data_IF_734095473848
#
_entry.id   IF_734095473848
#
_cell.length_a   1.000
_cell.length_b   1.000
_cell.length_c   1.000
_cell.angle_alpha   90.00
_cell.angle_beta   90.00
_cell.angle_gamma   90.00
#
_symmetry.space_group_name_H-M   'P 1'
#
loop_
_entity.id
_entity.type
_entity.pdbx_description
1 polymer ?
#
# COMPACT_ATOMS: atom_id res chain seq x y z
N UNK A 1 6.48 -24.99 58.97
CA UNK A 1 7.21 -25.07 57.95
C UNK A 1 6.63 -24.61 56.88
N UNK A 2 7.16 -22.96 56.41
CA UNK A 2 7.14 -22.60 55.09
C UNK A 2 7.41 -22.63 53.90
N UNK A 3 6.55 -23.12 53.17
CA UNK A 3 7.14 -23.42 51.64
C UNK A 3 7.71 -22.40 50.87
N UNK A 4 9.32 -22.62 50.57
CA UNK A 4 10.10 -21.64 49.54
C UNK A 4 9.43 -21.02 48.19
N UNK A 5 8.78 -19.94 48.20
CA UNK A 5 8.77 -19.30 47.05
C UNK A 5 9.39 -19.25 45.52
N UNK A 6 9.74 -20.10 44.53
CA UNK A 6 10.47 -20.21 43.94
C UNK A 6 9.41 -19.19 42.86
N UNK A 7 10.57 -18.12 42.65
CA UNK A 7 9.93 -16.89 41.75
C UNK A 7 10.34 -17.44 40.25
N UNK A 8 9.32 -18.12 39.25
CA UNK A 8 9.36 -18.52 38.26
C UNK A 8 10.13 -17.66 37.31
N UNK A 9 11.25 -17.55 36.52
CA UNK A 9 11.71 -16.92 34.97
C UNK A 9 9.97 -15.81 34.35
N UNK A 10 9.08 -17.00 34.87
CA UNK A 10 7.55 -16.34 33.53
C UNK A 10 7.03 -14.85 34.50
N UNK A 11 7.85 -14.86 35.32
CA UNK A 11 7.42 -13.33 36.29
C UNK A 11 8.03 -12.09 35.55
N UNK A 12 9.06 -12.73 34.98
CA UNK A 12 10.21 -11.90 34.98
C UNK A 12 10.36 -11.50 33.25
N UNK A 13 9.29 -12.34 32.69
CA UNK A 13 9.37 -12.60 31.35
C UNK A 13 7.90 -11.49 30.73
N UNK A 14 6.92 -11.83 31.86
CA UNK A 14 5.86 -10.76 31.84
C UNK A 14 5.81 -9.54 32.03
N UNK A 15 7.22 -9.16 32.86
CA UNK A 15 7.17 -7.80 33.28
C UNK A 15 7.56 -7.17 32.09
N UNK A 16 8.22 -7.84 31.04
CA UNK A 16 9.24 -7.13 29.65
C UNK A 16 8.04 -6.83 29.16
N UNK A 17 6.59 -7.45 28.68
CA UNK A 17 6.03 -7.37 27.02
C UNK A 17 5.05 -6.73 27.79
N UNK A 18 4.86 -5.84 29.01
CA UNK A 18 3.89 -4.87 29.13
C UNK A 18 4.15 -3.08 29.20
N UNK A 19 5.28 -2.82 28.49
CA UNK A 19 5.24 -1.79 27.50
C UNK A 19 4.15 -1.79 26.68
N UNK A 20 2.85 -1.56 27.21
CA UNK A 20 1.79 -0.54 26.32
C UNK A 20 2.23 0.75 26.35
N UNK A 21 2.25 1.37 25.03
CA UNK A 21 2.53 2.48 24.54
C UNK A 21 1.24 3.22 25.53
N UNK A 22 1.68 4.16 26.14
CA UNK A 22 0.67 5.29 27.14
C UNK A 22 0.13 5.91 26.00
N UNK A 23 -0.94 5.50 25.45
CA UNK A 23 -1.93 6.57 24.48
C UNK A 23 -1.97 7.79 25.49
N UNK A 24 -1.80 8.90 25.40
CA UNK A 24 -1.78 9.96 26.11
C UNK A 24 -3.10 10.04 26.79
N UNK A 25 -3.20 10.32 28.31
CA UNK A 25 -4.12 9.60 28.90
C UNK A 25 -5.37 10.64 29.00
N UNK A 26 -4.87 11.88 28.34
CA UNK A 26 -5.90 13.22 27.98
C UNK A 26 -6.78 12.69 26.62
N UNK A 27 -5.89 12.16 26.05
CA UNK A 27 -7.16 12.14 24.93
C UNK A 27 -8.09 10.40 24.55
N UNK A 28 -7.24 9.76 25.56
CA UNK A 28 -8.35 8.48 26.06
C UNK A 28 -9.66 9.59 26.62
N UNK A 29 -9.36 10.01 28.08
CA UNK A 29 -10.38 10.86 28.65
C UNK A 29 -11.46 11.21 28.12
N UNK A 30 -10.88 12.17 27.37
CA UNK A 30 -11.36 12.64 26.01
C UNK A 30 -12.54 12.17 25.41
N UNK A 31 -12.13 10.92 24.83
CA UNK A 31 -13.18 9.81 24.19
C UNK A 31 -13.87 8.89 24.66
N UNK A 32 -13.31 9.05 26.23
CA UNK A 32 -14.34 8.16 27.04
C UNK A 32 -15.65 9.03 27.90
N UNK A 33 -15.02 10.20 28.25
CA UNK A 33 -15.85 11.06 28.50
C UNK A 33 -17.67 11.18 27.34
N UNK A 34 -17.49 10.82 26.53
CA UNK A 34 -18.55 10.85 25.49
C UNK A 34 -18.99 9.95 24.78
N UNK A 35 -19.81 9.06 24.85
CA UNK A 35 -20.42 7.70 23.97
C UNK A 35 -20.46 8.27 22.31
N UNK A 36 -20.71 9.32 22.49
CA UNK A 36 -20.79 9.61 20.69
C UNK A 36 -19.51 9.11 19.97
N UNK A 37 -18.10 10.00 20.68
CA UNK A 37 -17.30 9.94 20.52
C UNK A 37 -16.49 8.26 19.98
N UNK A 38 -16.70 7.96 20.82
CA UNK A 38 -16.81 6.49 20.54
C UNK A 38 -17.33 5.66 19.78
N UNK A 39 -18.28 6.08 19.49
CA UNK A 39 -19.35 5.30 18.51
C UNK A 39 -18.86 6.12 17.19
N UNK A 40 -18.35 7.32 17.11
CA UNK A 40 -17.79 7.72 15.89
C UNK A 40 -16.36 7.03 15.53
N UNK A 41 -16.22 6.95 16.41
CA UNK A 41 -14.34 6.17 16.28
C UNK A 41 -14.47 4.88 15.62
N UNK A 42 -15.51 3.81 16.07
CA UNK A 42 -15.85 2.94 15.98
C UNK A 42 -16.25 2.82 14.35
N UNK A 43 -17.18 3.76 13.79
CA UNK A 43 -17.81 3.80 12.81
C UNK A 43 -16.94 3.84 11.51
N UNK A 44 -16.08 5.00 11.63
CA UNK A 44 -14.60 5.39 11.02
C UNK A 44 -14.02 4.49 11.15
N UNK A 45 -13.45 3.36 12.56
CA UNK A 45 -12.61 2.39 12.12
C UNK A 45 -13.44 1.34 10.80
N UNK A 46 -14.56 0.74 11.19
CA UNK A 46 -15.45 0.01 10.58
C UNK A 46 -15.21 0.46 8.58
N UNK A 47 -15.60 1.51 8.67
CA UNK A 47 -15.52 2.40 7.28
C UNK A 47 -14.23 1.78 6.51
N UNK A 48 -13.64 2.33 7.69
CA UNK A 48 -11.83 2.27 7.01
C UNK A 48 -11.40 0.84 7.13
N UNK A 49 -12.05 -0.26 7.83
CA UNK A 49 -11.55 -1.67 7.74
C UNK A 49 -12.34 -2.77 6.45
N UNK A 50 -13.12 -1.90 5.59
CA UNK A 50 -14.19 -2.47 5.07
C UNK A 50 -13.48 -1.55 3.71
N UNK A 51 -13.14 -0.74 3.40
CA UNK A 51 -12.40 0.19 2.17
C UNK A 51 -11.12 -0.92 2.20
N UNK A 52 -10.19 -0.72 2.99
CA UNK A 52 -8.88 -1.42 3.11
C UNK A 52 -9.36 -2.73 2.38
N UNK A 53 -10.12 -3.46 3.07
CA UNK A 53 -10.70 -4.99 2.73
C UNK A 53 -10.93 -5.18 1.01
N UNK A 54 -11.69 -4.25 0.73
CA UNK A 54 -12.48 -3.74 -0.76
C UNK A 54 -11.00 -3.41 -1.68
N UNK A 55 -10.23 -2.40 -1.30
CA UNK A 55 -8.65 -2.26 -2.15
C UNK A 55 -7.67 -3.67 -1.99
N UNK A 56 -7.54 -4.35 -1.23
CA UNK A 56 -6.86 -5.28 -1.15
C UNK A 56 -7.55 -6.92 -2.04
N UNK A 57 -9.18 -6.69 -2.61
CA UNK A 57 -9.89 -7.55 -3.34
C UNK A 57 -9.77 -7.27 -5.02
N UNK A 58 -10.02 -5.26 -4.86
CA UNK A 58 -9.90 -4.97 -6.01
C UNK A 58 -8.80 -4.90 -6.91
N UNK A 59 -7.76 -5.13 -6.37
CA UNK A 59 -6.71 -4.76 -6.65
C UNK A 59 -5.80 -5.90 -7.41
N UNK A 60 -5.96 -7.08 -7.54
CA UNK A 60 -5.55 -8.34 -8.01
C UNK A 60 -6.98 -8.54 -9.71
N UNK A 61 -7.92 -8.45 -9.61
CA UNK A 61 -9.22 -7.92 -9.97
C UNK A 61 -8.83 -6.94 -10.97
N UNK A 62 -8.76 -5.66 -10.74
CA UNK A 62 -8.45 -4.73 -11.61
C UNK A 62 -6.82 -5.15 -12.47
N UNK A 63 -5.55 -5.91 -11.95
CA UNK A 63 -4.24 -6.04 -12.72
C UNK A 63 -4.64 -7.15 -13.87
N UNK A 64 -5.28 -8.12 -13.13
CA UNK A 64 -5.70 -9.08 -14.51
C UNK A 64 -6.34 -8.63 -15.25
N UNK A 65 -7.69 -8.02 -15.80
CA UNK A 65 -8.28 -7.51 -16.31
C UNK A 65 -7.30 -6.39 -16.84
N UNK A 66 -6.84 -5.49 -16.71
CA UNK A 66 -5.76 -4.69 -17.03
C UNK A 66 -5.11 -5.21 -17.68
N UNK A 67 -4.55 -6.00 -17.59
CA UNK A 67 -3.46 -7.03 -18.74
C UNK A 67 -3.87 -8.18 -19.74
N UNK A 68 -5.16 -8.59 -19.49
CA UNK A 68 -5.72 -9.26 -20.57
C UNK A 68 -6.59 -8.22 -21.99
N UNK A 69 -7.32 -7.17 -21.18
CA UNK A 69 -6.96 -5.84 -22.07
C UNK A 69 -5.78 -5.81 -22.74
N UNK A 70 -4.67 -5.26 -22.42
CA UNK A 70 -3.41 -5.19 -23.60
C UNK A 70 -3.29 -5.92 -24.24
N UNK A 71 -3.55 -7.65 -23.96
CA UNK A 71 -3.06 -8.44 -24.46
C UNK A 71 -4.22 -8.74 -25.97
N UNK A 72 -5.50 -8.26 -25.52
CA UNK A 72 -6.51 -7.70 -26.75
C UNK A 72 -6.42 -7.03 -27.49
N UNK A 73 -5.54 -5.95 -26.97
CA UNK A 73 -5.53 -5.04 -28.30
C UNK A 73 -4.49 -4.95 -29.21
N UNK A 74 -3.73 -6.34 -28.93
CA UNK A 74 -2.63 -6.84 -29.57
C UNK A 74 -2.68 -8.17 -30.73
N UNK A 75 -4.10 -8.03 -30.50
CA UNK A 75 -4.88 -9.44 -30.82
C UNK A 75 -6.68 -9.10 -31.17
N UNK A 76 -6.60 -8.90 -32.67
CA UNK A 76 -8.47 -8.51 -32.71
C UNK A 76 -9.15 -9.70 -33.03
N UNK A 77 -8.58 -10.61 -33.31
CA UNK A 77 -9.30 -12.32 -33.49
C UNK A 77 -9.92 -12.32 -32.02
N UNK A 78 -9.77 -12.39 -30.86
CA UNK A 78 -10.10 -12.84 -29.51
C UNK A 78 -11.71 -12.31 -29.18
N UNK A 79 -12.63 -13.23 -29.45
CA UNK A 79 -14.20 -12.26 -29.10
C UNK A 79 -14.42 -12.09 -27.16
N UNK A 80 -14.57 -10.87 -27.40
CA UNK A 80 -14.27 -10.42 -26.04
C UNK A 80 -15.25 -11.45 -24.64
N UNK A 81 -15.73 -12.39 -25.02
CA UNK A 81 -16.58 -12.95 -24.26
C UNK A 81 -15.21 -13.63 -23.52
N UNK A 82 -14.15 -14.40 -24.74
CA UNK A 82 -13.24 -15.43 -24.18
C UNK A 82 -12.02 -14.43 -22.82
N UNK A 83 -11.75 -13.41 -23.05
CA UNK A 83 -11.00 -12.08 -22.29
C UNK A 83 -11.23 -12.21 -21.04
N UNK A 84 -12.79 -11.93 -20.64
CA UNK A 84 -13.54 -11.96 -19.46
C UNK A 84 -13.77 -12.92 -18.60
N UNK A 85 -13.53 -14.55 -19.72
CA UNK A 85 -14.29 -15.93 -18.58
C UNK A 85 -12.22 -15.87 -18.52
N UNK A 86 -11.44 -16.29 -19.65
CA UNK A 86 -10.13 -16.27 -19.04
C UNK A 86 -9.50 -15.24 -17.63
N UNK A 87 -9.98 -14.02 -17.78
CA UNK A 87 -9.71 -13.77 -16.38
C UNK A 87 -10.39 -13.83 -15.18
N UNK A 88 -11.68 -13.81 -15.16
CA UNK A 88 -12.31 -14.99 -14.10
C UNK A 88 -11.47 -16.31 -13.70
N UNK A 89 -10.76 -17.24 -14.97
CA UNK A 89 -10.16 -18.42 -14.02
C UNK A 89 -8.80 -18.19 -13.84
N UNK A 90 -7.99 -17.29 -14.20
CA UNK A 90 -6.23 -16.66 -13.40
C UNK A 90 -7.14 -16.25 -12.54
N UNK A 91 -8.08 -15.52 -11.69
CA UNK A 91 -8.11 -15.00 -10.83
C UNK A 91 -8.68 -16.25 -9.76
N UNK A 92 -9.16 -16.90 -10.15
CA UNK A 92 -9.14 -18.05 -9.17
C UNK A 92 -8.52 -18.96 -9.02
N UNK A 93 -7.48 -18.78 -9.78
CA UNK A 93 -5.95 -19.66 -9.27
C UNK A 93 -5.25 -18.82 -8.93
N UNK A 94 -5.25 -17.53 -8.76
CA UNK A 94 -4.45 -16.20 -8.09
C UNK A 94 -4.80 -16.74 -7.02
N UNK A 95 -6.20 -16.62 -6.26
CA UNK A 95 -6.65 -16.44 -5.07
C UNK A 95 -6.43 -18.12 -4.48
N UNK A 96 -6.51 -19.20 -4.95
CA UNK A 96 -6.65 -20.50 -4.73
C UNK A 96 -4.72 -20.44 -4.19
N UNK A 97 -3.53 -19.72 -5.18
CA UNK A 97 -2.58 -19.80 -5.14
C UNK A 97 -1.79 -19.03 -3.67
N UNK A 98 -2.83 -17.93 -3.28
CA UNK A 98 -2.62 -16.87 -2.19
C UNK A 98 -3.07 -17.78 -1.11
N UNK A 99 -3.97 -18.41 -0.87
CA UNK A 99 -3.89 -19.34 0.18
C UNK A 99 -2.90 -20.27 0.82
N UNK A 100 -2.04 -20.78 -0.24
CA UNK A 100 -1.11 -21.64 0.20
C UNK A 100 -0.14 -21.34 0.82
N UNK A 101 -0.53 -19.67 1.38
CA UNK A 101 0.81 -19.45 2.29
C UNK A 101 1.83 -18.30 1.65
N UNK A 102 1.50 -17.24 2.12
CA UNK A 102 2.15 -15.93 1.30
C UNK A 102 3.48 -15.86 1.69
N UNK A 103 4.17 -16.93 2.34
CA UNK A 103 5.70 -16.62 2.80
C UNK A 103 6.30 -17.05 1.67
N UNK A 104 5.77 -18.23 1.29
CA UNK A 104 6.44 -19.02 0.27
C UNK A 104 6.04 -18.32 -1.07
N UNK A 105 4.94 -17.44 -1.63
CA UNK A 105 5.25 -17.07 -3.06
C UNK A 105 5.79 -15.76 -2.76
N UNK A 106 5.92 -15.01 -1.34
CA UNK A 106 6.47 -13.72 -1.51
C UNK A 106 8.38 -13.90 -1.61
N UNK A 107 8.97 -15.22 -1.35
CA UNK A 107 10.19 -15.47 -1.39
C UNK A 107 10.49 -15.48 -3.35
N UNK A 108 9.56 -16.00 -3.47
CA UNK A 108 9.82 -16.12 -4.94
C UNK A 108 9.62 -15.16 -5.90
N UNK A 109 8.64 -14.03 -5.14
CA UNK A 109 7.91 -12.95 -5.94
C UNK A 109 9.28 -11.79 -5.82
N UNK A 110 10.11 -12.05 -4.57
CA UNK A 110 10.87 -11.30 -4.21
C UNK A 110 12.24 -11.09 -4.83
N UNK A 111 12.94 -11.86 -5.97
CA UNK A 111 13.91 -11.81 -6.42
C UNK A 111 13.01 -11.25 -7.85
N UNK A 112 12.11 -11.65 -8.81
CA UNK A 112 11.62 -10.97 -9.90
C UNK A 112 11.09 -9.40 -9.97
N UNK A 113 10.59 -8.75 -8.17
CA UNK A 113 10.04 -7.42 -8.35
C UNK A 113 11.99 -6.82 -7.86
N UNK A 114 12.83 -7.44 -7.50
CA UNK A 114 13.85 -6.79 -7.25
C UNK A 114 14.45 -6.74 -8.94
N UNK A 115 14.51 -7.54 -9.45
CA UNK A 115 14.92 -7.34 -11.15
C UNK A 115 14.37 -6.32 -11.67
N UNK A 116 12.93 -6.22 -11.69
CA UNK A 116 11.90 -5.13 -12.09
C UNK A 116 12.09 -3.92 -11.84
N UNK A 117 12.42 -3.58 -10.53
CA UNK A 117 13.00 -2.35 -10.22
C UNK A 117 14.07 -2.38 -10.35
N UNK A 118 15.06 -3.23 -10.52
CA UNK A 118 16.73 -2.68 -11.04
C UNK A 118 16.18 -2.36 -12.61
N UNK A 119 15.86 -2.77 -13.63
CA UNK A 119 15.18 -2.55 -14.87
C UNK A 119 14.70 -0.97 -14.85
N UNK A 120 13.49 -0.97 -14.24
CA UNK A 120 13.01 0.71 -14.08
C UNK A 120 13.79 1.69 -13.66
N UNK A 121 14.47 1.53 -12.43
CA UNK A 121 15.81 2.24 -11.92
C UNK A 121 16.81 2.38 -13.27
N UNK A 122 17.71 1.32 -13.64
CA UNK A 122 18.42 1.70 -14.46
C UNK A 122 17.79 2.19 -15.87
N UNK A 123 17.00 2.14 -16.61
CA UNK A 123 16.32 2.85 -17.46
C UNK A 123 15.79 4.57 -17.19
N UNK A 124 15.14 4.28 -16.02
CA UNK A 124 15.22 5.92 -15.27
C UNK A 124 16.14 6.44 -14.93
N UNK A 125 17.44 6.29 -15.04
CA UNK A 125 18.74 6.98 -14.35
C UNK A 125 19.36 7.28 -15.86
N UNK A 126 19.35 6.16 -16.97
CA UNK A 126 19.76 6.31 -18.04
C UNK A 126 18.84 7.45 -18.69
N UNK A 127 17.83 7.43 -18.57
CA UNK A 127 16.95 8.78 -19.56
C UNK A 127 17.30 9.68 -18.61
N UNK A 128 17.29 10.40 -17.30
CA UNK A 128 17.51 11.44 -16.41
C UNK A 128 18.87 11.92 -16.95
N UNK A 129 20.08 11.10 -17.34
CA UNK A 129 21.82 11.43 -17.48
C UNK A 129 21.30 12.30 -18.58
N UNK A 130 21.14 11.09 -19.78
CA UNK A 130 21.33 11.91 -21.05
C UNK A 130 20.43 12.31 -21.88
N UNK A 131 18.93 12.44 -21.59
CA UNK A 131 17.60 13.73 -21.77
C UNK A 131 17.91 14.89 -21.32
N UNK A 132 17.45 14.65 -20.13
CA UNK A 132 16.88 15.80 -19.09
C UNK A 132 17.90 15.68 -17.25
N UNK A 133 19.14 16.37 -17.16
CA UNK A 133 19.62 16.66 -16.15
C UNK A 133 19.14 17.63 -15.42
N UNK A 134 18.08 18.60 -15.92
CA UNK A 134 17.29 19.31 -14.54
C UNK A 134 16.89 18.96 -13.58
N UNK A 135 16.21 17.62 -14.25
CA UNK A 135 15.37 17.31 -13.72
C UNK A 135 15.69 16.88 -12.24
N UNK A 136 16.76 16.91 -11.70
CA UNK A 136 17.52 16.83 -10.59
C UNK A 136 17.63 17.73 -9.75
N UNK A 137 17.46 18.64 -10.58
CA UNK A 137 17.33 20.17 -9.85
C UNK A 137 16.08 20.47 -8.84
N UNK A 138 14.86 19.54 -9.77
CA UNK A 138 13.40 19.50 -9.06
C UNK A 138 13.37 18.89 -7.82
N UNK A 139 14.38 17.66 -7.51
CA UNK A 139 13.99 17.20 -6.31
C UNK A 139 14.62 18.39 -4.90
N UNK A 140 15.31 19.38 -5.98
CA UNK A 140 15.99 20.31 -4.44
C UNK A 140 14.77 20.87 -3.98
N UNK A 141 14.12 21.24 -2.60
CA UNK A 141 12.90 21.86 -2.30
C UNK A 141 12.89 23.83 -2.66
N UNK A 142 13.96 24.00 -2.90
CA UNK A 142 14.02 25.18 -3.08
C UNK A 142 13.38 25.66 -4.95
N UNK A 143 13.40 24.64 -5.73
CA UNK A 143 12.51 24.79 -6.87
C UNK A 143 11.29 24.16 -6.72
N UNK A 144 10.71 23.61 -5.83
CA UNK A 144 9.49 23.28 -5.80
C UNK A 144 8.49 24.83 -5.01
N UNK A 145 9.87 25.44 -3.80
CA UNK A 145 8.91 26.44 -2.95
C UNK A 145 9.01 27.87 -4.28
N UNK A 146 9.40 28.07 -5.12
CA UNK A 146 10.05 29.15 -6.08
C UNK A 146 8.52 28.89 -7.12
N UNK A 147 8.34 27.39 -7.70
CA UNK A 147 7.81 27.18 -8.24
C UNK A 147 6.50 27.17 -7.93
N UNK A 148 5.95 26.75 -6.73
CA UNK A 148 4.51 27.06 -6.01
C UNK A 148 4.63 28.53 -5.89
N UNK A 149 5.23 29.51 -5.22
CA UNK A 149 5.31 30.84 -4.98
C UNK A 149 4.56 31.80 -6.70
N UNK A 150 5.30 31.53 -7.69
CA UNK A 150 5.03 32.17 -9.29
C UNK A 150 3.93 31.52 -9.55
N UNK A 151 3.80 30.20 -9.60
CA UNK A 151 2.58 29.80 -10.40
C UNK A 151 1.21 29.43 -9.90
N UNK A 152 1.72 29.47 -8.25
CA UNK A 152 0.12 29.13 -7.43
C UNK A 152 -1.18 28.26 -7.78
N UNK A 153 -1.85 28.60 -8.83
CA UNK A 153 -3.03 27.86 -9.06
C UNK A 153 -2.84 27.27 -9.84
N UNK A 154 -1.42 26.70 -11.00
CA UNK A 154 -0.61 25.84 -12.00
C UNK A 154 -0.10 24.81 -11.48
N UNK A 155 0.19 25.05 -10.05
CA UNK A 155 1.13 24.34 -9.21
C UNK A 155 0.70 23.17 -8.48
N UNK A 156 -1.14 23.62 -8.11
CA UNK A 156 -1.80 23.08 -7.53
C UNK A 156 -2.36 21.51 -8.37
N UNK A 157 -3.05 22.50 -9.75
CA UNK A 157 -3.73 21.41 -10.43
C UNK A 157 -2.70 19.83 -11.12
N UNK A 158 -1.22 20.77 -11.09
CA UNK A 158 -0.36 19.63 -11.32
C UNK A 158 0.44 18.34 -10.09
N UNK A 159 -0.14 18.99 -8.98
CA UNK A 159 0.32 18.41 -7.79
C UNK A 159 -1.16 17.40 -7.71
N UNK A 160 -2.10 17.75 -8.35
CA UNK A 160 -3.73 16.95 -8.16
C UNK A 160 -3.16 15.99 -9.54
N UNK A 161 -2.73 16.44 -10.38
CA UNK A 161 -2.33 15.47 -11.33
C UNK A 161 -1.30 14.66 -11.33
N UNK A 162 -0.19 14.79 -10.10
CA UNK A 162 0.86 13.67 -9.86
C UNK A 162 0.73 12.79 -8.77
N UNK A 163 -0.96 13.25 -7.91
CA UNK A 163 -1.27 12.37 -7.02
C UNK A 163 -2.02 11.44 -7.27
N UNK A 164 -3.25 11.94 -8.29
CA UNK A 164 -3.84 11.21 -9.16
C UNK A 164 -2.94 9.92 -9.78
N UNK A 165 -1.89 10.67 -10.82
CA UNK A 165 -1.09 9.27 -11.25
C UNK A 165 -0.62 8.47 -10.36
N UNK A 166 -0.49 8.66 -9.52
CA UNK A 166 0.16 8.15 -8.32
C UNK A 166 -0.78 6.99 -7.84
N UNK A 167 -1.87 7.13 -7.40
CA UNK A 167 -2.97 6.38 -7.14
C UNK A 167 -3.94 5.79 -7.90
N UNK A 168 -3.78 5.95 -9.17
CA UNK A 168 -4.10 5.07 -10.43
C UNK A 168 -5.40 6.15 -11.34
#
# INVERSE_FOLDING_TARGET
MPMPVTRLASDINLKFHSKKKKLPSKMREFLERSTTAQSVITYVVLIATSMVMGDGALTPAISVLSAVQGIQSRSPKITQDHVVILSVIILIILFLFENYGTSKVSFAFSPIMLLWFAFVSLIGLYNIIKYYPPVLKAVSPLHIITFFARNKRKAWEQLGAIVLCITG
#
